data_IF_223975885703
#
_entry.id   IF_223975885703
#
_cell.length_a   1.000
_cell.length_b   1.000
_cell.length_c   1.000
_cell.angle_alpha   90.00
_cell.angle_beta   90.00
_cell.angle_gamma   90.00
#
_symmetry.space_group_name_H-M   'P 1'
#
loop_
_entity.id
_entity.type
_entity.pdbx_description
1 polymer ?
#
# COMPACT_ATOMS: atom_id res chain seq x y z
N UNK A 1 -42.03 4.04 -53.91
CA UNK A 1 -40.42 4.10 -53.53
C UNK A 1 -40.03 6.11 -53.07
N UNK A 2 -40.50 6.69 -52.98
CA UNK A 2 -40.30 8.45 -52.80
C UNK A 2 -40.21 8.09 -50.78
N UNK A 3 -41.11 7.30 -50.12
CA UNK A 3 -41.34 7.45 -48.36
C UNK A 3 -40.09 6.44 -47.93
N UNK A 4 -39.86 5.26 -48.38
CA UNK A 4 -38.40 4.77 -48.19
C UNK A 4 -36.90 5.59 -48.18
N UNK A 5 -36.87 6.67 -49.48
CA UNK A 5 -35.74 7.52 -49.16
C UNK A 5 -35.54 8.67 -47.95
N UNK A 6 -37.02 9.04 -47.66
CA UNK A 6 -37.37 10.32 -46.47
C UNK A 6 -37.04 9.10 -45.68
N UNK A 7 -37.53 8.03 -45.19
CA UNK A 7 -37.13 7.44 -44.08
C UNK A 7 -35.64 7.35 -43.56
N UNK A 8 -34.87 6.89 -44.81
CA UNK A 8 -33.86 6.70 -44.52
C UNK A 8 -32.36 7.74 -44.19
N UNK A 9 -33.00 9.09 -44.98
CA UNK A 9 -32.24 10.53 -44.76
C UNK A 9 -33.41 10.93 -43.42
N UNK A 10 -34.19 10.25 -42.98
CA UNK A 10 -34.39 11.15 -41.36
C UNK A 10 -33.57 10.26 -40.16
N UNK A 11 -33.43 9.14 -40.52
CA UNK A 11 -32.49 8.18 -39.82
C UNK A 11 -31.10 8.13 -39.69
N UNK A 12 -30.61 8.23 -40.61
CA UNK A 12 -29.01 8.90 -41.29
C UNK A 12 -28.98 10.55 -40.30
N UNK A 13 -29.81 11.49 -40.46
CA UNK A 13 -29.73 12.36 -39.36
C UNK A 13 -30.08 12.14 -38.25
N UNK A 14 -30.68 11.72 -37.61
CA UNK A 14 -30.90 11.55 -35.98
C UNK A 14 -29.76 10.60 -35.57
N UNK A 15 -28.92 9.91 -36.07
CA UNK A 15 -28.06 9.30 -35.66
C UNK A 15 -26.62 9.95 -35.83
N UNK A 16 -26.48 10.35 -37.14
CA UNK A 16 -25.32 11.25 -37.30
C UNK A 16 -24.95 12.47 -36.82
N UNK A 17 -25.79 12.93 -36.55
CA UNK A 17 -25.94 14.58 -36.01
C UNK A 17 -25.36 14.84 -34.80
N UNK A 18 -25.93 13.78 -33.61
CA UNK A 18 -25.83 13.61 -32.30
C UNK A 18 -24.25 12.65 -32.58
N UNK A 19 -24.15 11.80 -33.07
CA UNK A 19 -22.75 11.49 -33.10
C UNK A 19 -21.08 12.76 -33.83
N UNK A 20 -21.92 13.14 -34.61
CA UNK A 20 -21.13 14.55 -34.77
C UNK A 20 -21.03 15.26 -34.08
N UNK A 21 -22.25 15.99 -33.10
CA UNK A 21 -22.19 16.64 -31.97
C UNK A 21 -21.05 16.28 -30.76
N UNK A 22 -21.13 14.74 -30.56
CA UNK A 22 -20.11 14.60 -29.92
C UNK A 22 -18.85 14.50 -30.05
N UNK A 23 -18.46 14.31 -31.40
CA UNK A 23 -17.34 14.40 -31.84
C UNK A 23 -16.68 15.88 -32.27
N UNK A 24 -17.30 16.43 -31.99
CA UNK A 24 -17.01 18.11 -32.10
C UNK A 24 -17.20 18.39 -30.32
N UNK A 25 -18.11 17.86 -29.70
CA UNK A 25 -17.69 18.61 -28.30
C UNK A 25 -16.34 18.04 -27.70
N UNK A 26 -15.66 18.49 -27.15
CA UNK A 26 -14.32 17.68 -26.64
C UNK A 26 -15.22 17.29 -25.65
N UNK A 27 -15.06 16.08 -24.84
CA UNK A 27 -15.58 15.75 -23.56
C UNK A 27 -14.31 16.69 -22.88
N UNK A 28 -14.72 17.62 -21.81
CA UNK A 28 -14.04 18.60 -20.90
C UNK A 28 -13.13 16.93 -19.94
N UNK A 29 -12.11 16.70 -20.75
CA UNK A 29 -11.17 15.79 -20.22
C UNK A 29 -10.46 16.23 -19.28
N UNK A 30 -10.03 15.98 -18.12
CA UNK A 30 -8.95 16.78 -17.26
C UNK A 30 -7.11 16.75 -17.82
N UNK A 31 -7.11 17.30 -19.13
CA UNK A 31 -6.19 17.29 -19.58
C UNK A 31 -4.93 17.80 -18.72
N UNK A 32 -5.39 18.78 -18.02
CA UNK A 32 -4.32 19.40 -17.02
C UNK A 32 -3.56 18.19 -15.86
N UNK A 33 -4.98 17.40 -15.72
CA UNK A 33 -4.45 16.04 -14.80
C UNK A 33 -3.68 15.48 -15.23
N UNK A 34 -3.34 15.58 -16.61
CA UNK A 34 -2.19 14.89 -17.40
C UNK A 34 -1.00 15.68 -17.11
N UNK A 35 -1.35 17.14 -16.65
CA UNK A 35 0.07 17.43 -15.88
C UNK A 35 0.91 17.37 -14.72
N UNK A 36 -0.29 17.45 -14.22
CA UNK A 36 -0.26 17.50 -12.57
C UNK A 36 0.25 16.12 -11.86
N UNK A 37 -0.17 14.78 -12.31
CA UNK A 37 0.27 13.60 -11.54
C UNK A 37 1.84 13.12 -11.31
N UNK A 38 2.17 13.59 -13.08
CA UNK A 38 3.68 13.17 -13.02
C UNK A 38 4.68 14.54 -12.14
N UNK A 39 3.98 15.63 -11.43
CA UNK A 39 4.54 16.39 -10.63
C UNK A 39 4.14 16.10 -8.98
N UNK A 40 2.99 15.23 -9.05
CA UNK A 40 2.58 14.63 -7.67
C UNK A 40 3.59 13.34 -6.78
N UNK A 41 3.96 13.32 -5.77
CA UNK A 41 4.14 12.58 -4.77
C UNK A 41 3.06 12.15 -4.68
N UNK A 42 1.86 12.37 -4.24
CA UNK A 42 0.27 12.05 -3.83
C UNK A 42 -0.64 12.83 -4.44
N UNK A 43 -1.65 12.43 -4.79
CA UNK A 43 -2.69 13.21 -5.44
C UNK A 43 -4.31 12.47 -5.60
N UNK A 44 -5.03 13.21 -4.55
CA UNK A 44 -6.40 12.22 -4.59
C UNK A 44 -7.61 12.73 -5.20
N UNK A 45 -8.04 12.20 -5.86
CA UNK A 45 -10.03 12.67 -6.18
C UNK A 45 -11.26 12.53 -5.48
N UNK A 46 -12.02 13.96 -5.36
CA UNK A 46 -12.68 13.88 -4.53
C UNK A 46 -14.09 13.97 -5.42
N UNK A 47 -15.60 13.33 -5.37
CA UNK A 47 -16.36 13.99 -6.36
C UNK A 47 -17.09 15.47 -5.49
N UNK A 48 -17.42 16.23 -6.54
CA UNK A 48 -18.04 17.45 -5.90
C UNK A 48 -19.71 16.94 -5.33
N UNK A 49 -19.86 18.05 -4.28
CA UNK A 49 -21.08 17.93 -3.27
C UNK A 49 -21.31 19.08 -3.15
N UNK A 50 -21.86 19.73 -3.86
CA UNK A 50 -22.05 21.16 -3.71
C UNK A 50 -23.19 21.72 -2.28
N UNK A 51 -23.77 20.77 -1.45
CA UNK A 51 -24.78 20.17 -1.11
C UNK A 51 -24.15 20.41 0.04
N UNK A 52 -22.68 19.50 0.62
CA UNK A 52 -21.90 19.65 1.57
C UNK A 52 -21.38 20.73 2.04
N UNK A 53 -20.61 20.86 3.25
CA UNK A 53 -20.00 21.80 3.93
C UNK A 53 -18.88 22.19 2.62
N UNK A 54 -18.25 23.02 2.31
CA UNK A 54 -17.10 23.43 1.46
C UNK A 54 -15.61 22.90 2.70
N UNK A 55 -15.49 21.83 1.83
CA UNK A 55 -13.96 21.29 2.41
C UNK A 55 -12.86 22.44 3.00
N UNK A 56 -12.26 21.86 4.16
CA UNK A 56 -11.23 22.96 4.51
C UNK A 56 -10.20 23.64 4.29
N UNK A 57 -9.69 22.80 2.88
CA UNK A 57 -8.24 23.35 1.71
C UNK A 57 -8.97 24.14 0.66
N UNK A 58 -10.30 24.31 0.71
CA UNK A 58 -11.13 25.25 -0.09
C UNK A 58 -10.73 26.69 0.10
N UNK A 59 -11.56 26.54 1.60
CA UNK A 59 -11.40 27.88 2.35
C UNK A 59 -9.79 28.14 2.97
N UNK A 60 -8.75 27.17 2.92
CA UNK A 60 -7.40 27.65 3.25
C UNK A 60 -6.94 28.45 1.99
N UNK A 61 -7.01 27.82 0.91
CA UNK A 61 -6.52 28.21 -0.16
C UNK A 61 -7.42 29.95 -1.09
N UNK A 62 -8.54 29.57 -1.23
CA UNK A 62 -9.46 30.70 -1.64
C UNK A 62 -10.13 31.96 -0.92
N UNK A 63 -9.81 31.71 0.53
CA UNK A 63 -10.73 32.23 1.45
C UNK A 63 -11.97 31.88 1.62
N UNK A 64 -12.93 31.73 2.34
CA UNK A 64 -14.25 31.55 2.99
C UNK A 64 -14.85 32.01 1.50
N UNK A 65 -15.36 33.14 1.52
CA UNK A 65 -16.68 33.69 0.60
C UNK A 65 -16.32 33.11 -0.87
N UNK A 66 -14.51 33.21 -1.63
CA UNK A 66 -14.59 32.84 -3.26
C UNK A 66 -14.96 31.18 -2.87
N UNK A 67 -14.52 30.47 -1.90
CA UNK A 67 -14.29 28.94 -1.39
C UNK A 67 -16.04 28.56 -1.76
N UNK A 68 -16.85 29.64 -0.82
CA UNK A 68 -18.24 29.21 -1.23
C UNK A 68 -18.66 29.15 -2.51
N UNK A 69 -18.42 30.66 -2.98
CA UNK A 69 -18.94 30.67 -4.61
C UNK A 69 -18.43 29.65 -5.77
N UNK A 70 -17.23 29.28 -5.81
CA UNK A 70 -16.52 28.21 -6.78
C UNK A 70 -17.33 27.18 -6.32
N UNK A 71 -17.02 26.37 -5.19
CA UNK A 71 -17.85 25.61 -4.63
C UNK A 71 -19.35 25.17 -4.75
N UNK A 72 -19.91 25.69 -4.98
CA UNK A 72 -21.58 25.97 -5.46
C UNK A 72 -21.82 25.86 -6.93
N UNK A 73 -20.66 25.98 -7.89
CA UNK A 73 -20.71 25.87 -8.96
C UNK A 73 -19.62 24.30 -9.60
N UNK A 74 -19.18 23.93 -8.36
CA UNK A 74 -18.75 22.62 -9.09
C UNK A 74 -19.47 21.54 -9.10
N UNK A 75 -19.32 20.73 -10.01
CA UNK A 75 -20.40 19.39 -10.32
C UNK A 75 -19.29 17.98 -10.69
N UNK A 76 -18.23 18.47 -10.42
CA UNK A 76 -17.65 16.99 -11.48
C UNK A 76 -16.38 16.32 -10.02
N UNK A 77 -15.30 16.13 -10.44
CA UNK A 77 -14.18 15.84 -9.44
C UNK A 77 -13.55 16.44 -8.84
N UNK A 78 -12.95 17.34 -8.32
CA UNK A 78 -11.41 18.57 -7.58
C UNK A 78 -10.73 17.06 -6.93
N UNK A 79 -9.65 18.02 -6.99
CA UNK A 79 -8.33 16.92 -6.65
C UNK A 79 -7.41 17.69 -5.34
N UNK A 80 -6.78 17.04 -4.23
CA UNK A 80 -6.13 17.64 -3.70
C UNK A 80 -4.66 16.62 -4.19
N UNK A 81 -3.27 17.40 -4.26
CA UNK A 81 -1.98 16.55 -4.41
C UNK A 81 -1.18 17.66 -3.54
N UNK A 82 0.33 16.95 -3.20
CA UNK A 82 1.18 17.35 -2.94
C UNK A 82 2.59 17.20 -4.02
N UNK A 83 3.37 18.40 -3.87
CA UNK A 83 4.15 18.22 -4.95
C UNK A 83 5.37 17.09 -4.71
N UNK A 84 6.31 16.58 -6.04
CA UNK A 84 7.42 16.10 -5.91
C UNK A 84 8.24 15.69 -5.04
N UNK A 85 8.64 16.89 -4.22
CA UNK A 85 9.59 17.34 -2.98
C UNK A 85 9.01 17.30 -1.82
N UNK A 86 7.43 16.94 -2.24
CA UNK A 86 6.69 17.27 -0.77
C UNK A 86 6.53 18.37 0.59
N UNK A 87 7.50 19.28 -0.05
CA UNK A 87 7.27 20.69 0.40
C UNK A 87 6.44 21.78 -0.31
N UNK A 88 5.69 22.53 0.49
CA UNK A 88 5.10 23.67 0.41
C UNK A 88 3.63 23.30 0.41
N UNK A 89 3.27 22.19 1.32
CA UNK A 89 1.45 22.24 1.49
C UNK A 89 0.93 21.50 0.32
N UNK A 90 -0.81 21.32 0.83
CA UNK A 90 -1.32 20.60 -0.40
C UNK A 90 -2.04 21.54 -1.11
N UNK A 91 -1.57 21.37 -2.48
CA UNK A 91 -2.51 22.06 -3.58
C UNK A 91 -4.01 21.61 -3.60
N UNK A 92 -4.61 22.49 -3.87
CA UNK A 92 -6.09 22.41 -4.58
C UNK A 92 -6.34 22.96 -6.40
N UNK A 93 -6.81 21.52 -6.45
CA UNK A 93 -7.16 21.79 -8.48
C UNK A 93 -8.31 21.61 -8.75
N UNK A 94 -8.78 22.41 -9.32
CA UNK A 94 -10.56 21.96 -9.85
C UNK A 94 -10.41 22.61 -11.17
N UNK A 95 -11.80 22.57 -11.77
CA UNK A 95 -12.06 23.00 -12.89
C UNK A 95 -12.37 24.10 -13.18
N UNK A 96 -11.23 24.70 -14.41
CA UNK A 96 -11.75 26.43 -14.76
C UNK A 96 -12.62 26.70 -15.65
N UNK A 97 -13.35 27.45 -14.56
CA UNK A 97 -14.50 28.42 -15.27
C UNK A 97 -14.76 29.31 -16.06
N UNK A 98 -14.85 29.50 -17.47
CA UNK A 98 -14.63 30.19 -18.33
C UNK A 98 -15.23 31.92 -17.64
N UNK A 99 -14.51 32.71 -17.86
CA UNK A 99 -14.80 34.11 -16.92
C UNK A 99 -14.69 34.51 -15.62
N UNK A 100 -13.75 33.48 -14.79
CA UNK A 100 -13.79 33.52 -13.50
C UNK A 100 -12.25 34.15 -13.08
N UNK A 101 -11.99 35.26 -12.34
CA UNK A 101 -10.55 35.60 -12.00
C UNK A 101 -9.93 34.67 -11.99
N UNK A 102 -8.53 34.29 -11.63
CA UNK A 102 -7.62 33.59 -11.11
C UNK A 102 -7.27 34.07 -9.09
N UNK A 103 -7.61 32.87 -8.62
CA UNK A 103 -7.77 33.35 -7.35
C UNK A 103 -6.21 33.71 -7.36
N UNK A 104 -5.55 33.98 -5.83
CA UNK A 104 -4.34 34.44 -5.66
C UNK A 104 -3.46 32.86 -5.30
N UNK A 105 -2.26 33.19 -5.79
CA UNK A 105 -1.48 31.53 -5.82
C UNK A 105 -2.13 30.44 -6.98
N UNK A 106 -2.92 31.42 -7.63
CA UNK A 106 -3.39 30.71 -8.92
C UNK A 106 -2.78 30.20 -10.01
N UNK A 107 -2.42 29.09 -10.26
CA UNK A 107 -2.09 28.60 -12.02
C UNK A 107 -2.94 28.41 -12.60
N UNK A 108 -3.44 28.71 -13.93
CA UNK A 108 -3.64 28.09 -15.08
C UNK A 108 -2.88 26.75 -15.65
N UNK A 109 -3.70 25.62 -15.57
CA UNK A 109 -2.74 24.67 -16.19
C UNK A 109 -3.61 23.62 -17.32
N UNK A 110 -3.79 23.96 -17.73
CA UNK A 110 -4.79 23.56 -19.45
C UNK A 110 -6.52 24.02 -19.25
N UNK A 111 -7.10 23.49 -18.49
CA UNK A 111 -8.86 22.91 -18.36
C UNK A 111 -8.78 23.43 -16.90
N UNK A 112 -7.48 23.07 -15.78
CA UNK A 112 -7.77 23.64 -14.90
C UNK A 112 -7.06 24.38 -14.00
N UNK A 113 -7.60 25.19 -12.64
CA UNK A 113 -7.03 26.22 -12.26
C UNK A 113 -6.85 25.27 -10.92
N UNK A 114 -5.06 25.83 -10.18
CA UNK A 114 -4.10 24.94 -9.43
C UNK A 114 -4.16 26.37 -8.68
N UNK A 115 -4.35 25.89 -7.05
CA UNK A 115 -4.01 27.17 -6.11
C UNK A 115 -3.07 26.24 -4.92
N UNK A 116 -1.87 27.21 -5.08
CA UNK A 116 -0.86 26.54 -4.27
C UNK A 116 -0.89 27.04 -2.71
N UNK A 117 -0.44 26.90 -1.93
CA UNK A 117 -0.21 27.01 -0.56
C UNK A 117 0.40 28.71 -0.66
N UNK A 118 1.31 29.08 -0.80
CA UNK A 118 2.30 29.61 -0.84
C UNK A 118 2.75 30.37 -2.17
N UNK A 119 3.36 31.67 -2.60
CA UNK A 119 4.20 31.86 -3.39
C UNK A 119 4.94 31.06 -3.76
N UNK A 120 6.17 30.74 -2.60
CA UNK A 120 7.05 29.85 -3.22
C UNK A 120 6.68 28.47 -4.14
N UNK A 121 5.68 27.58 -3.15
CA UNK A 121 4.81 26.50 -3.95
C UNK A 121 4.36 26.60 -5.25
N UNK A 122 4.22 28.16 -5.30
CA UNK A 122 3.38 28.16 -6.48
C UNK A 122 4.61 28.71 -7.69
N UNK A 123 5.56 28.77 -7.69
CA UNK A 123 6.90 29.14 -8.22
C UNK A 123 7.28 27.83 -8.47
N UNK A 124 7.60 26.83 -7.88
CA UNK A 124 8.45 25.85 -7.73
C UNK A 124 7.37 24.98 -8.55
N UNK A 125 5.95 24.57 -8.58
CA UNK A 125 5.33 24.27 -9.35
C UNK A 125 5.34 24.98 -10.64
N UNK A 126 5.07 26.09 -10.96
CA UNK A 126 5.61 26.89 -12.64
C UNK A 126 6.77 26.44 -13.00
N UNK A 127 8.02 25.99 -12.48
CA UNK A 127 9.05 25.46 -13.00
C UNK A 127 9.16 23.90 -13.08
N UNK A 128 8.38 22.96 -12.47
CA UNK A 128 8.24 21.67 -12.78
C UNK A 128 7.32 21.76 -14.32
N UNK A 129 6.39 22.56 -14.40
CA UNK A 129 5.29 22.35 -15.50
C UNK A 129 6.18 22.86 -16.57
N UNK A 130 6.88 23.55 -16.73
CA UNK A 130 7.71 23.60 -17.61
C UNK A 130 8.70 22.56 -18.18
N UNK A 131 9.24 21.72 -17.49
CA UNK A 131 10.10 20.54 -17.86
C UNK A 131 9.26 19.37 -18.45
N UNK A 132 10.11 19.32 -19.48
CA UNK A 132 9.14 18.28 -20.84
C UNK A 132 8.76 16.94 -20.08
N UNK A 133 7.50 16.82 -20.53
CA UNK A 133 7.04 15.62 -19.49
C UNK A 133 6.65 14.13 -20.74
N UNK A 134 6.98 13.32 -20.19
CA UNK A 134 7.69 11.91 -21.01
C UNK A 134 6.27 11.68 -21.10
N UNK A 135 5.97 10.66 -22.49
CA UNK A 135 4.24 10.14 -22.57
C UNK A 135 4.50 9.04 -21.95
N UNK A 136 3.53 9.13 -21.21
CA UNK A 136 2.53 8.38 -20.14
C UNK A 136 2.37 7.34 -20.95
N UNK A 137 2.70 6.48 -20.38
CA UNK A 137 2.17 4.55 -20.60
C UNK A 137 2.14 3.33 -19.30
N UNK A 138 1.42 2.81 -19.57
CA UNK A 138 1.28 1.68 -18.55
C UNK A 138 0.15 2.17 -17.57
N UNK A 139 0.78 1.87 -16.07
CA UNK A 139 0.04 2.12 -14.86
C UNK A 139 -0.40 3.57 -14.80
N UNK A 140 0.64 4.46 -14.87
CA UNK A 140 0.05 5.83 -14.63
C UNK A 140 -0.71 6.58 -15.76
N UNK A 141 -1.56 5.73 -16.69
CA UNK A 141 -2.38 6.48 -17.45
C UNK A 141 -3.22 5.78 -16.97
N UNK A 142 -3.60 4.42 -16.47
CA UNK A 142 -4.62 3.71 -15.67
C UNK A 142 -5.04 4.77 -14.57
N UNK A 143 -4.00 4.96 -13.84
CA UNK A 143 -4.27 5.59 -12.76
C UNK A 143 -4.59 7.18 -12.86
N UNK A 144 -4.37 7.68 -13.58
CA UNK A 144 -5.16 8.67 -14.21
C UNK A 144 -6.34 8.81 -14.95
N UNK A 145 -7.10 7.57 -15.68
CA UNK A 145 -8.38 7.31 -15.30
C UNK A 145 -9.22 6.93 -14.58
N UNK A 146 -8.52 6.14 -13.02
CA UNK A 146 -9.38 6.74 -12.29
C UNK A 146 -9.52 7.54 -11.57
N UNK A 147 -8.61 8.38 -11.70
CA UNK A 147 -9.04 10.04 -10.65
C UNK A 147 -9.36 10.87 -11.33
N UNK A 148 -10.21 10.49 -12.67
CA UNK A 148 -10.69 11.31 -13.79
C UNK A 148 -12.35 10.52 -13.53
N UNK A 149 -12.80 9.40 -13.08
CA UNK A 149 -13.55 9.20 -12.86
C UNK A 149 -14.47 8.53 -11.40
N UNK A 150 -13.17 8.25 -10.81
CA UNK A 150 -14.22 7.68 -9.45
C UNK A 150 -12.95 8.58 -8.16
N UNK A 151 -13.46 8.26 -7.03
CA UNK A 151 -12.88 9.00 -5.53
C UNK A 151 -11.78 8.01 -5.31
N UNK A 152 -10.42 8.36 -5.45
CA UNK A 152 -9.35 7.64 -5.80
C UNK A 152 -7.98 8.48 -5.19
N UNK A 153 -7.12 7.80 -5.12
CA UNK A 153 -5.95 8.17 -4.55
C UNK A 153 -4.81 7.68 -5.32
N UNK A 154 -3.42 8.64 -5.89
CA UNK A 154 -2.42 7.95 -6.34
C UNK A 154 -1.30 8.24 -5.65
N UNK A 155 -0.06 7.71 -5.48
CA UNK A 155 1.42 7.75 -5.12
C UNK A 155 2.04 7.51 -6.07
N UNK A 156 3.45 8.27 -5.71
CA UNK A 156 4.58 7.74 -6.35
C UNK A 156 5.47 7.86 -5.27
N UNK A 157 6.95 6.95 -5.43
CA UNK A 157 7.33 6.57 -4.46
C UNK A 157 7.88 7.39 -3.13
N UNK A 158 8.14 8.86 -3.60
CA UNK A 158 8.54 9.37 -2.57
C UNK A 158 7.16 9.72 -1.84
N UNK A 159 6.10 10.23 -2.16
CA UNK A 159 4.70 10.07 -1.26
C UNK A 159 4.59 9.04 -0.25
N UNK A 160 4.78 7.41 -1.02
CA UNK A 160 4.86 6.48 -0.04
C UNK A 160 5.78 6.34 0.88
N UNK A 161 7.47 6.71 0.40
CA UNK A 161 8.06 6.88 1.32
C UNK A 161 7.70 7.81 2.36
N UNK A 162 7.47 8.99 2.23
CA UNK A 162 7.27 9.78 3.63
C UNK A 162 5.83 9.61 4.45
N UNK A 163 4.89 8.96 3.94
CA UNK A 163 3.63 8.13 4.14
C UNK A 163 3.99 7.17 5.17
N UNK A 164 5.18 5.98 5.08
CA UNK A 164 5.14 4.70 5.68
C UNK A 164 6.55 5.15 6.47
N UNK A 165 7.08 6.26 6.03
CA UNK A 165 7.68 6.29 7.37
C UNK A 165 9.36 4.98 7.34
N UNK A 166 9.51 4.99 8.71
CA UNK A 166 10.54 3.76 8.77
C UNK A 166 9.98 2.25 7.87
N UNK A 167 8.75 2.26 7.69
CA UNK A 167 8.40 0.56 7.64
C UNK A 167 8.37 1.01 5.88
N UNK A 168 8.44 2.20 5.33
CA UNK A 168 8.63 2.31 3.65
C UNK A 168 9.70 0.88 2.86
N UNK A 169 10.57 0.63 3.23
CA UNK A 169 11.56 -0.49 2.71
C UNK A 169 10.73 -2.12 2.76
N UNK A 170 9.48 -2.18 3.42
CA UNK A 170 9.04 -3.23 3.45
C UNK A 170 7.81 -3.09 2.56
N UNK A 171 7.24 -1.89 1.67
CA UNK A 171 6.14 -1.39 0.68
C UNK A 171 7.53 -0.79 -1.06
N UNK A 172 8.67 -1.89 -0.39
CA UNK A 172 9.21 -1.87 -1.82
C UNK A 172 8.44 -2.51 -3.19
N UNK A 173 7.53 -2.87 -2.79
CA UNK A 173 6.69 -3.82 -4.57
C UNK A 173 5.81 -3.14 -4.71
N UNK A 174 5.94 -1.97 -3.77
CA UNK A 174 3.89 -0.91 -3.91
C UNK A 174 4.95 0.27 -4.30
N UNK A 175 5.91 0.62 -4.40
CA UNK A 175 6.34 2.16 -4.58
C UNK A 175 5.30 3.43 -5.53
N UNK A 176 4.72 2.79 -5.99
CA UNK A 176 3.63 3.70 -7.05
C UNK A 176 2.59 2.67 -7.44
N UNK A 177 1.49 3.65 -7.71
CA UNK A 177 0.42 2.85 -7.70
C UNK A 177 -0.77 4.16 -7.36
N UNK A 178 -2.19 3.49 -7.93
CA UNK A 178 -3.47 3.78 -7.29
C UNK A 178 -4.43 2.88 -6.46
N UNK A 179 -5.63 3.33 -5.54
CA UNK A 179 -6.72 3.23 -5.33
C UNK A 179 -7.73 3.65 -5.36
N UNK A 180 -8.59 2.90 -6.05
CA UNK A 180 -10.20 3.26 -5.59
C UNK A 180 -10.54 3.12 -4.46
N UNK A 181 -11.62 4.26 -4.23
CA UNK A 181 -11.66 4.50 -2.64
C UNK A 181 -13.44 4.58 -2.52
N UNK A 182 -14.11 3.80 -1.56
CA UNK A 182 -15.60 3.55 -1.73
C UNK A 182 -16.03 3.37 -0.05
N UNK A 183 -16.72 4.13 0.33
CA UNK A 183 -17.31 4.16 1.53
C UNK A 183 -19.19 3.49 1.46
N UNK A 184 -19.28 2.43 2.40
CA UNK A 184 -20.27 1.86 2.77
C UNK A 184 -20.56 1.37 3.99
N UNK A 185 -21.36 2.63 4.77
CA UNK A 185 -21.46 2.65 5.93
C UNK A 185 -19.85 3.04 6.88
N UNK A 186 -19.82 2.34 7.53
CA UNK A 186 -18.18 2.83 8.54
C UNK A 186 -16.75 1.94 7.53
N UNK A 187 -16.96 0.99 6.93
CA UNK A 187 -16.10 0.21 5.65
C UNK A 187 -15.85 1.29 4.45
N UNK A 188 -14.54 1.66 4.32
CA UNK A 188 -14.16 1.99 3.10
C UNK A 188 -13.41 0.72 2.89
N UNK A 189 -14.03 0.03 1.27
CA UNK A 189 -13.69 -0.30 0.03
C UNK A 189 -12.35 0.48 -0.28
N UNK A 190 -10.94 -0.82 -1.08
CA UNK A 190 -9.82 0.08 -1.46
C UNK A 190 -9.93 -1.00 -2.90
N UNK A 191 -9.91 -0.54 -3.59
CA UNK A 191 -9.59 -1.60 -4.88
C UNK A 191 -8.51 -0.99 -5.89
N UNK A 192 -7.37 -1.41 -6.55
CA UNK A 192 -6.83 -0.86 -7.51
C UNK A 192 -5.28 -1.40 -7.54
N UNK A 193 -4.21 -1.14 -8.13
CA UNK A 193 -2.72 -1.40 -8.42
C UNK A 193 -1.98 -1.09 -7.82
N UNK A 194 -0.52 -1.23 -8.04
CA UNK A 194 0.35 -0.59 -7.40
C UNK A 194 1.83 -1.79 -8.00
N UNK A 195 2.92 -1.10 -8.60
CA UNK A 195 4.22 -1.68 -8.12
C UNK A 195 5.51 -1.24 -8.11
N UNK A 196 6.49 -2.06 -8.15
CA UNK A 196 7.38 -1.83 -7.64
C UNK A 196 8.39 -0.80 -8.58
N UNK A 197 8.32 -0.65 -9.31
CA UNK A 197 8.92 0.97 -10.81
C UNK A 197 7.90 1.34 -11.29
N UNK A 198 8.15 2.13 -11.90
CA UNK A 198 7.69 3.28 -12.73
C UNK A 198 7.91 2.53 -14.16
N UNK A 199 7.03 2.89 -14.92
CA UNK A 199 7.11 2.30 -16.28
C UNK A 199 6.21 1.43 -17.32
N UNK A 200 6.86 0.88 -18.45
CA UNK A 200 6.23 0.01 -19.00
C UNK A 200 5.85 -1.09 -18.16
N UNK A 201 4.72 -1.16 -17.70
CA UNK A 201 4.19 -2.69 -16.66
C UNK A 201 3.37 -3.14 -17.61
N UNK A 202 3.64 -5.10 -17.52
CA UNK A 202 2.34 -5.43 -18.30
C UNK A 202 0.85 -5.38 -18.15
N UNK A 203 0.16 -6.16 -18.90
CA UNK A 203 -1.53 -5.66 -18.92
C UNK A 203 -1.41 -6.00 -17.46
N UNK A 204 -2.70 -5.01 -16.68
CA UNK A 204 -3.57 -5.73 -15.68
C UNK A 204 -3.85 -6.81 -15.63
N UNK A 205 -3.53 -8.03 -14.50
CA UNK A 205 -4.21 -9.20 -15.16
C UNK A 205 -5.68 -9.57 -14.38
N UNK A 206 -6.46 -10.40 -14.74
CA UNK A 206 -7.46 -10.25 -14.62
C UNK A 206 -8.02 -9.69 -12.76
N UNK A 207 -9.09 -8.88 -12.41
CA UNK A 207 -9.43 -8.59 -11.49
C UNK A 207 -9.55 -9.35 -10.28
N UNK A 208 -8.87 -9.31 -9.67
CA UNK A 208 -8.57 -10.29 -8.53
C UNK A 208 -10.45 -9.95 -7.72
N UNK A 209 -11.16 -11.19 -7.22
CA UNK A 209 -12.85 -11.05 -6.97
C UNK A 209 -11.45 -10.70 -5.61
N UNK A 210 -12.78 -9.47 -4.94
CA UNK A 210 -11.82 -8.90 -3.30
C UNK A 210 -12.76 -10.15 -2.34
N UNK A 211 -11.70 -10.54 -1.61
CA UNK A 211 -11.81 -11.93 -0.81
C UNK A 211 -11.45 -10.96 0.51
N UNK A 212 -12.76 -11.15 1.18
CA UNK A 212 -12.70 -10.28 2.56
C UNK A 212 -12.40 -11.20 3.61
N UNK A 213 -11.14 -11.46 4.03
CA UNK A 213 -10.21 -12.11 4.98
C UNK A 213 -11.05 -12.19 6.12
N UNK A 214 -11.58 -13.10 6.83
CA UNK A 214 -12.07 -12.89 8.56
C UNK A 214 -11.06 -11.29 9.01
N UNK A 215 -12.11 -11.19 10.48
CA UNK A 215 -11.27 -10.51 11.23
C UNK A 215 -9.81 -10.65 11.58
N UNK A 216 -9.07 -9.75 12.14
CA UNK A 216 -7.82 -10.27 12.49
C UNK A 216 -7.75 -10.97 14.38
N UNK A 217 -7.48 -11.77 14.91
CA UNK A 217 -7.96 -12.50 15.99
C UNK A 217 -7.19 -11.26 16.67
N UNK A 218 -8.51 -11.79 17.81
CA UNK A 218 -7.90 -9.96 19.59
C UNK A 218 -6.46 -9.93 19.96
N UNK A 219 -5.95 -11.49 20.17
CA UNK A 219 -4.78 -11.21 20.47
C UNK A 219 -3.32 -10.83 19.59
N UNK A 220 -3.71 -10.37 18.19
CA UNK A 220 -2.97 -10.15 16.89
C UNK A 220 -2.66 -8.39 16.64
N UNK A 221 -1.85 -7.61 16.88
CA UNK A 221 -1.90 -6.34 16.03
C UNK A 221 -1.92 -6.37 15.05
N UNK A 222 -1.21 -7.47 14.50
CA UNK A 222 -0.85 -7.52 12.80
C UNK A 222 -0.76 -9.16 12.44
N UNK A 223 -0.98 -8.81 11.40
CA UNK A 223 -0.45 -10.37 10.71
C UNK A 223 -0.18 -10.29 9.07
N UNK A 224 0.81 -10.71 9.08
CA UNK A 224 1.03 -10.80 6.72
C UNK A 224 1.57 -11.99 6.54
N UNK A 225 1.06 -12.42 5.45
CA UNK A 225 1.20 -13.86 5.48
C UNK A 225 1.97 -13.33 3.65
N UNK A 226 2.60 -14.41 3.24
CA UNK A 226 3.66 -13.83 1.47
C UNK A 226 3.91 -15.06 1.04
N UNK A 227 4.02 -15.05 -0.10
CA UNK A 227 5.25 -16.80 -0.77
C UNK A 227 6.23 -16.78 -0.52
N UNK A 228 6.47 -15.44 -0.26
CA UNK A 228 8.39 -15.85 0.12
C UNK A 228 8.95 -14.35 0.68
N UNK A 229 10.06 -14.36 1.45
CA UNK A 229 10.21 -13.55 1.87
C UNK A 229 11.05 -12.50 1.85
N UNK A 230 11.29 -12.39 0.21
CA UNK A 230 12.06 -11.70 -0.39
C UNK A 230 11.31 -10.15 -0.33
N UNK A 231 9.95 -9.83 -0.18
CA UNK A 231 9.41 -8.72 -0.44
C UNK A 231 10.17 -7.73 1.42
N UNK A 232 10.50 -8.58 2.72
CA UNK A 232 9.98 -8.30 3.31
C UNK A 232 12.02 -8.11 3.61
N UNK A 233 12.60 -8.99 2.63
CA UNK A 233 13.82 -8.88 3.25
C UNK A 233 14.87 -8.04 2.00
N UNK A 234 14.22 -7.60 1.05
CA UNK A 234 15.14 -7.26 0.06
C UNK A 234 15.22 -5.44 0.67
N UNK A 235 14.56 -4.95 0.98
CA UNK A 235 14.95 -3.69 1.37
C UNK A 235 15.95 -3.35 2.69
N UNK A 236 16.16 -4.64 3.43
CA UNK A 236 17.29 -5.00 4.65
C UNK A 236 18.33 -5.14 4.39
N UNK A 237 18.27 -6.16 3.28
CA UNK A 237 19.73 -6.78 3.11
C UNK A 237 20.42 -6.61 1.54
N UNK A 238 19.49 -5.16 0.94
CA UNK A 238 20.34 -4.36 0.00
C UNK A 238 21.39 -3.51 0.55
N UNK A 239 21.32 -3.34 2.12
CA UNK A 239 22.23 -2.73 2.95
C UNK A 239 23.74 -3.12 2.77
N UNK A 240 24.46 -2.78 2.99
CA UNK A 240 26.10 -3.83 2.90
C UNK A 240 26.28 -3.60 4.71
N UNK A 241 25.57 -2.40 5.37
CA UNK A 241 25.77 -2.51 6.66
C UNK A 241 25.28 -3.74 7.70
N UNK A 242 23.84 -4.46 6.66
CA UNK A 242 23.40 -5.57 7.56
C UNK A 242 24.00 -6.91 6.88
N UNK A 243 23.95 -7.07 5.73
CA UNK A 243 24.43 -8.28 4.86
C UNK A 243 26.01 -9.15 5.11
N UNK A 244 27.13 -7.80 5.60
CA UNK A 244 28.44 -8.22 5.97
C UNK A 244 28.49 -8.75 7.32
N UNK A 245 28.00 -8.15 8.33
CA UNK A 245 27.56 -9.09 9.64
C UNK A 245 27.12 -10.07 9.38
N UNK A 246 26.07 -10.10 8.85
CA UNK A 246 24.94 -11.66 9.01
C UNK A 246 25.85 -12.57 8.16
N UNK A 247 26.99 -12.34 7.27
CA UNK A 247 27.67 -13.63 6.80
C UNK A 247 28.82 -13.93 7.52
N UNK A 248 29.61 -12.99 8.23
CA UNK A 248 30.65 -12.66 8.94
C UNK A 248 30.57 -13.57 10.35
N UNK A 249 29.79 -12.92 11.12
CA UNK A 249 29.34 -12.73 12.27
C UNK A 249 28.39 -14.24 12.79
N UNK A 250 27.62 -14.62 11.74
CA UNK A 250 26.66 -15.22 11.86
C UNK A 250 26.59 -16.53 10.82
N UNK A 251 27.07 -17.06 9.85
CA UNK A 251 27.66 -17.82 8.94
C UNK A 251 26.17 -17.17 7.80
N UNK A 252 25.37 -16.56 7.78
CA UNK A 252 24.31 -16.51 7.12
C UNK A 252 24.99 -15.84 5.50
N UNK A 253 25.21 -16.50 4.88
CA UNK A 253 25.76 -16.09 3.51
C UNK A 253 24.76 -16.41 2.85
N UNK A 254 24.78 -16.07 0.99
CA UNK A 254 24.13 -15.98 -0.17
C UNK A 254 23.37 -17.32 -0.31
N UNK A 255 23.85 -18.21 -0.01
CA UNK A 255 23.42 -19.56 0.09
C UNK A 255 21.96 -19.47 0.91
N UNK A 256 22.42 -19.31 2.27
CA UNK A 256 21.08 -18.92 3.47
C UNK A 256 20.27 -18.25 3.01
N UNK A 257 20.29 -17.06 2.82
CA UNK A 257 19.83 -15.81 2.30
C UNK A 257 18.73 -16.38 0.86
N UNK A 258 18.83 -17.13 0.06
CA UNK A 258 18.68 -17.14 -1.34
C UNK A 258 17.47 -18.58 -0.64
N UNK A 259 17.70 -19.55 0.07
CA UNK A 259 16.67 -20.08 0.67
C UNK A 259 15.66 -18.94 1.66
N UNK A 260 16.12 -18.20 2.56
CA UNK A 260 15.15 -17.47 3.19
C UNK A 260 13.77 -16.70 2.76
N UNK A 261 14.72 -15.84 1.03
CA UNK A 261 14.00 -15.36 0.20
C UNK A 261 12.19 -16.04 0.25
N UNK A 262 12.59 -17.53 -0.40
CA UNK A 262 12.14 -18.51 -0.96
C UNK A 262 11.07 -18.69 -0.06
N UNK A 263 11.09 -19.07 1.16
CA UNK A 263 10.19 -19.56 1.66
C UNK A 263 9.10 -18.95 1.78
N UNK A 264 7.53 -19.26 1.42
CA UNK A 264 6.32 -19.03 2.44
C UNK A 264 6.70 -18.63 3.74
N UNK A 265 5.59 -17.60 4.43
CA UNK A 265 5.76 -16.83 5.83
C UNK A 265 4.75 -16.57 6.36
N UNK A 266 4.32 -16.42 7.35
CA UNK A 266 3.23 -15.33 8.33
C UNK A 266 4.14 -14.84 9.39
N UNK A 267 4.22 -13.68 8.90
CA UNK A 267 4.49 -12.77 10.29
C UNK A 267 3.48 -12.12 11.29
N UNK A 268 3.44 -12.33 12.34
CA UNK A 268 2.66 -11.70 13.76
C UNK A 268 3.44 -10.53 14.67
N UNK A 269 2.49 -9.94 14.80
CA UNK A 269 2.75 -9.28 15.87
C UNK A 269 1.53 -9.27 16.95
N UNK A 270 2.26 -9.76 18.35
CA UNK A 270 1.16 -9.60 19.56
C UNK A 270 1.30 -8.80 20.48
N UNK A 271 0.52 -7.86 20.90
CA UNK A 271 0.43 -6.98 21.98
C UNK A 271 0.97 -7.97 23.60
N UNK A 272 2.03 -7.44 24.59
CA UNK A 272 2.51 -8.01 25.44
C UNK A 272 1.83 -7.21 26.70
N UNK A 273 1.39 -7.54 27.33
CA UNK A 273 0.65 -6.87 28.72
C UNK A 273 1.46 -6.25 29.49
N UNK A 274 2.59 -6.64 29.97
CA UNK A 274 4.14 -6.63 30.65
C UNK A 274 5.07 -7.08 30.06
N UNK A 275 6.32 -6.89 30.90
CA UNK A 275 7.65 -6.77 30.71
C UNK A 275 8.18 -5.02 29.86
N UNK A 276 9.71 -5.28 28.95
CA UNK A 276 10.70 -4.70 29.18
C UNK A 276 9.97 -4.45 27.10
N UNK A 277 9.41 -5.18 26.71
CA UNK A 277 8.49 -4.88 25.29
C UNK A 277 7.57 -4.90 25.51
N UNK A 278 6.94 -4.15 24.23
CA UNK A 278 5.52 -3.84 24.34
C UNK A 278 4.68 -4.56 23.04
N UNK A 279 5.75 -5.21 22.72
CA UNK A 279 5.23 -6.27 21.15
C UNK A 279 5.97 -7.55 21.29
N UNK A 280 5.05 -8.98 21.21
CA UNK A 280 5.91 -9.88 20.55
C UNK A 280 6.12 -10.03 19.36
N UNK A 281 7.04 -10.62 18.63
CA UNK A 281 7.21 -10.63 16.78
C UNK A 281 7.22 -12.19 16.86
N UNK A 282 6.56 -12.65 15.68
CA UNK A 282 6.56 -14.27 15.34
C UNK A 282 6.67 -14.38 14.24
N UNK A 283 7.51 -15.26 13.57
CA UNK A 283 8.39 -15.57 12.31
C UNK A 283 7.74 -16.52 12.12
N UNK A 284 7.12 -17.20 11.20
CA UNK A 284 6.73 -18.52 10.97
C UNK A 284 7.00 -18.97 9.75
N UNK A 285 7.93 -19.69 9.47
CA UNK A 285 8.31 -19.99 7.79
C UNK A 285 7.78 -21.51 7.55
N UNK A 286 6.79 -22.01 6.87
CA UNK A 286 6.70 -22.93 5.93
C UNK A 286 7.72 -23.51 5.05
N UNK A 287 8.02 -24.44 5.83
CA UNK A 287 9.63 -24.86 5.27
C UNK A 287 8.63 -26.94 4.64
N UNK A 288 8.66 -27.00 3.44
CA UNK A 288 8.39 -27.99 2.75
C UNK A 288 9.76 -28.94 1.94
N UNK A 289 9.74 -29.90 2.56
CA UNK A 289 11.15 -30.74 1.70
C UNK A 289 12.50 -30.74 3.05
N UNK A 290 13.39 -30.69 2.61
CA UNK A 290 14.39 -30.97 3.36
C UNK A 290 15.07 -30.26 4.82
N UNK A 291 14.76 -30.87 6.10
CA UNK A 291 15.21 -29.74 6.93
C UNK A 291 16.60 -29.81 6.97
N UNK A 292 17.46 -30.76 6.82
CA UNK A 292 19.07 -30.49 7.19
C UNK A 292 19.54 -29.26 7.16
N UNK A 293 19.31 -28.28 5.85
CA UNK A 293 19.80 -27.10 5.63
C UNK A 293 19.21 -26.11 6.32
N UNK A 294 18.24 -25.88 6.85
CA UNK A 294 17.22 -25.49 8.20
C UNK A 294 18.09 -25.91 9.59
N UNK A 295 18.67 -26.84 10.13
CA UNK A 295 18.66 -27.14 10.97
C UNK A 295 20.48 -26.97 10.86
N UNK A 296 21.09 -26.96 10.26
CA UNK A 296 22.90 -26.73 10.11
C UNK A 296 22.46 -24.98 10.15
N UNK A 297 21.69 -24.37 9.47
CA UNK A 297 22.13 -22.84 9.65
C UNK A 297 21.49 -22.24 11.28
N UNK A 298 20.36 -22.93 11.97
CA UNK A 298 19.88 -22.37 13.13
C UNK A 298 20.84 -23.58 13.93
N UNK A 299 21.83 -24.36 13.89
CA UNK A 299 22.54 -24.49 15.16
C UNK A 299 23.85 -23.82 14.85
N UNK A 300 24.39 -23.35 13.58
CA UNK A 300 25.52 -22.37 13.93
C UNK A 300 25.41 -20.64 13.83
N UNK A 301 23.82 -20.58 14.35
CA UNK A 301 23.43 -19.58 15.41
C UNK A 301 23.81 -19.30 16.43
N UNK A 302 23.69 -20.96 16.95
CA UNK A 302 24.30 -21.08 18.44
C UNK A 302 25.25 -20.06 19.27
N UNK A 303 26.82 -20.53 18.69
CA UNK A 303 27.77 -20.20 19.27
C UNK A 303 27.82 -18.70 19.18
N UNK A 304 27.46 -17.89 17.78
CA UNK A 304 27.80 -16.75 17.93
C UNK A 304 26.70 -15.58 18.56
N UNK A 305 25.54 -16.69 18.90
CA UNK A 305 24.63 -15.53 20.05
C UNK A 305 25.56 -15.68 21.60
N UNK A 306 25.77 -16.83 21.89
CA UNK A 306 26.21 -16.94 23.00
C UNK A 306 27.48 -16.04 23.60
N UNK A 307 28.49 -16.27 22.35
CA UNK A 307 29.23 -14.73 22.43
C UNK A 307 28.83 -13.79 22.59
N UNK A 308 27.42 -13.67 21.96
CA UNK A 308 27.22 -11.83 22.77
C UNK A 308 26.25 -11.94 24.36
N UNK A 309 26.95 -12.99 24.62
CA UNK A 309 25.98 -12.84 25.82
C UNK A 309 24.34 -13.57 26.23
N UNK A 310 23.85 -14.60 25.53
CA UNK A 310 22.76 -15.05 25.20
C UNK A 310 22.80 -16.15 25.63
N UNK A 311 22.51 -16.84 26.40
CA UNK A 311 22.33 -18.34 27.18
C UNK A 311 20.96 -19.38 26.15
N UNK A 312 21.18 -20.15 25.85
CA UNK A 312 20.55 -20.81 24.92
C UNK A 312 20.08 -22.48 25.70
N UNK A 313 18.66 -22.22 26.29
CA UNK A 313 18.02 -23.65 26.39
C UNK A 313 17.42 -24.61 25.34
N UNK A 314 18.07 -25.85 25.13
CA UNK A 314 17.38 -26.22 24.18
C UNK A 314 16.18 -26.90 25.00
N UNK A 315 15.16 -27.95 24.54
CA UNK A 315 13.97 -28.73 24.41
C UNK A 315 13.38 -29.04 23.89
N UNK A 316 12.39 -29.74 23.60
CA UNK A 316 11.83 -30.79 22.88
C UNK A 316 12.27 -31.50 22.54
N UNK A 317 12.10 -32.61 21.50
CA UNK A 317 12.61 -34.03 20.88
C UNK A 317 13.04 -33.69 19.17
N UNK A 318 14.14 -34.73 19.03
CA UNK A 318 15.14 -34.56 18.10
C UNK A 318 13.92 -33.73 16.78
N UNK A 319 13.06 -34.55 16.49
CA UNK A 319 11.47 -33.78 15.80
C UNK A 319 10.98 -32.77 15.74
N UNK A 320 11.07 -32.07 16.92
CA UNK A 320 10.17 -30.72 17.51
C UNK A 320 11.24 -30.43 18.01
N UNK A 321 12.93 -30.38 17.81
CA UNK A 321 13.59 -29.06 18.78
C UNK A 321 12.95 -27.59 18.83
N UNK A 322 13.24 -27.23 20.44
CA UNK A 322 13.14 -25.81 20.12
C UNK A 322 14.19 -25.35 20.49
N UNK A 323 14.50 -24.18 20.77
CA UNK A 323 16.00 -23.35 21.49
C UNK A 323 15.29 -22.39 21.95
N UNK A 324 15.35 -21.69 22.70
CA UNK A 324 15.06 -20.10 23.42
C UNK A 324 16.26 -19.66 24.28
N UNK A 325 16.38 -18.48 23.69
CA UNK A 325 17.54 -17.63 24.22
C UNK A 325 16.86 -16.67 25.24
N UNK A 326 17.91 -16.48 26.40
CA UNK A 326 17.47 -15.92 27.76
C UNK A 326 18.96 -14.64 27.75
N UNK A 327 18.83 -13.73 28.51
CA UNK A 327 20.00 -12.99 28.89
C UNK A 327 20.30 -13.77 30.33
N UNK A 328 21.28 -12.96 31.09
CA UNK A 328 21.98 -13.53 32.44
C UNK A 328 20.97 -13.44 33.46
N UNK A 329 20.07 -12.51 33.85
CA UNK A 329 19.00 -12.63 34.22
C UNK A 329 17.90 -13.26 34.04
N UNK A 330 18.18 -14.02 32.99
CA UNK A 330 17.40 -15.74 32.85
C UNK A 330 15.71 -14.94 32.24
N UNK A 331 15.59 -13.74 31.56
CA UNK A 331 14.95 -13.04 30.80
C UNK A 331 14.76 -14.00 29.69
N UNK A 332 13.44 -14.73 28.94
CA UNK A 332 13.42 -14.78 27.74
C UNK A 332 13.53 -13.79 26.50
N UNK A 333 14.45 -13.65 25.66
CA UNK A 333 14.14 -12.82 25.01
C UNK A 333 14.01 -13.01 23.36
N UNK A 334 14.04 -14.65 22.81
CA UNK A 334 13.33 -14.79 21.87
C UNK A 334 13.84 -16.43 21.43
N UNK A 335 13.80 -17.31 20.66
CA UNK A 335 13.95 -18.39 20.21
C UNK A 335 13.77 -19.02 18.96
N UNK A 336 13.99 -20.24 18.48
CA UNK A 336 13.03 -20.71 17.62
C UNK A 336 12.38 -22.19 17.84
N UNK A 337 11.52 -22.23 17.17
CA UNK A 337 10.73 -23.80 17.16
C UNK A 337 10.41 -24.68 16.41
N UNK A 338 10.48 -25.66 16.04
CA UNK A 338 9.68 -26.81 15.02
C UNK A 338 7.97 -26.82 15.69
N UNK A 339 7.33 -26.54 14.62
CA UNK A 339 6.30 -26.62 14.90
C UNK A 339 4.74 -27.95 13.97
N UNK A 340 4.29 -28.56 14.77
CA UNK A 340 3.71 -29.18 13.57
C UNK A 340 2.12 -28.46 13.58
N UNK A 341 1.71 -28.53 11.81
CA UNK A 341 0.48 -27.74 11.39
C UNK A 341 -0.44 -29.14 11.72
N UNK A 342 -1.60 -28.31 11.52
CA UNK A 342 -3.09 -29.53 11.32
C UNK A 342 -2.81 -30.10 10.24
N UNK A 343 -2.09 -29.72 9.36
CA UNK A 343 -2.18 -30.71 7.67
C UNK A 343 -1.36 -31.48 7.92
N UNK A 344 -0.66 -31.89 9.34
CA UNK A 344 1.41 -32.54 8.90
C UNK A 344 2.28 -31.85 8.73
N UNK A 345 2.29 -31.37 8.27
CA UNK A 345 3.87 -30.13 7.97
C UNK A 345 4.25 -29.54 9.11
N UNK A 346 5.22 -29.71 8.79
CA UNK A 346 6.39 -29.06 9.67
C UNK A 346 6.75 -27.16 9.40
N UNK A 347 6.16 -26.28 10.45
CA UNK A 347 6.84 -25.24 9.94
C UNK A 347 7.68 -24.79 11.23
N UNK A 348 9.01 -23.90 10.66
CA UNK A 348 9.73 -23.43 12.05
C UNK A 348 9.25 -21.71 12.30
N UNK A 349 8.88 -21.85 13.78
CA UNK A 349 8.69 -20.57 14.42
C UNK A 349 10.01 -19.91 14.64
N UNK A 350 10.42 -18.78 14.42
CA UNK A 350 10.84 -17.81 14.90
C UNK A 350 10.53 -16.70 15.98
N UNK A 351 10.97 -16.07 17.01
CA UNK A 351 10.27 -14.85 17.69
C UNK A 351 11.07 -14.40 18.58
N UNK A 352 10.99 -13.23 18.44
CA UNK A 352 11.57 -12.13 19.63
C UNK A 352 10.61 -11.72 20.41
N UNK A 353 11.07 -11.40 21.91
CA UNK A 353 10.12 -11.30 23.27
C UNK A 353 9.79 -12.89 23.53
N UNK A 354 8.84 -12.97 24.79
CA UNK A 354 8.78 -13.72 25.56
C UNK A 354 8.52 -14.93 24.44
N UNK A 355 8.11 -16.58 25.18
CA UNK A 355 7.94 -17.13 24.24
C UNK A 355 5.88 -17.81 24.21
N UNK A 356 6.33 -17.85 22.89
CA UNK A 356 4.65 -18.15 22.05
C UNK A 356 4.00 -18.98 22.99
N UNK A 357 2.62 -19.00 23.19
CA UNK A 357 1.88 -20.35 23.94
C UNK A 357 1.99 -20.97 23.24
N UNK A 358 2.16 -22.49 23.54
CA UNK A 358 2.17 -23.76 22.23
C UNK A 358 0.93 -23.72 21.97
N UNK A 359 0.18 -22.93 22.47
CA UNK A 359 -1.56 -23.45 21.59
C UNK A 359 -1.65 -22.38 20.34
N UNK A 360 -0.25 -21.69 20.33
CA UNK A 360 -0.17 -20.70 18.90
C UNK A 360 -0.33 -21.39 17.74
N UNK A 361 -1.21 -21.68 17.13
CA UNK A 361 -2.10 -22.48 15.86
C UNK A 361 -0.86 -22.60 14.65
N UNK A 362 -0.18 -23.72 14.40
CA UNK A 362 0.44 -23.23 12.96
C UNK A 362 -0.24 -23.02 12.30
N UNK A 363 -0.30 -21.20 11.65
CA UNK A 363 -1.29 -20.78 11.08
C UNK A 363 -1.59 -22.19 9.71
N UNK A 364 -2.78 -22.37 9.26
CA UNK A 364 -3.26 -22.62 8.57
C UNK A 364 -2.87 -22.16 7.19
N UNK A 365 -2.17 -22.62 6.30
CA UNK A 365 -1.26 -21.78 5.65
C UNK A 365 -2.71 -21.44 4.34
N UNK A 366 -3.01 -20.47 4.13
CA UNK A 366 -4.14 -20.29 3.41
C UNK A 366 -4.09 -21.38 2.42
N UNK A 367 -4.98 -21.75 1.83
CA UNK A 367 -4.84 -22.40 0.49
C UNK A 367 -4.69 -21.65 -0.85
N UNK A 368 -3.58 -21.48 -0.89
CA UNK A 368 -2.48 -20.84 -2.17
C UNK A 368 -3.06 -21.82 -3.13
N UNK A 369 -4.15 -22.92 -2.66
CA UNK A 369 -4.63 -23.72 -3.83
C UNK A 369 -5.66 -23.79 -4.69
N UNK A 370 -5.82 -22.18 -4.58
CA UNK A 370 -7.01 -21.43 -5.64
C UNK A 370 -6.20 -21.25 -7.02
N UNK A 371 -6.24 -21.88 -7.94
CA UNK A 371 -5.09 -21.13 -8.58
C UNK A 371 -5.17 -19.63 -9.16
N UNK A 372 -4.23 -19.49 -9.21
CA UNK A 372 -3.73 -17.67 -9.20
C UNK A 372 -3.92 -17.02 -8.13
N UNK A 373 -3.98 -17.61 -6.84
CA UNK A 373 -3.90 -17.10 -5.45
C UNK A 373 -2.42 -17.45 -4.66
N UNK A 374 -1.78 -18.56 -5.20
CA UNK A 374 -0.19 -18.90 -4.66
C UNK A 374 1.23 -17.90 -4.80
N UNK A 375 0.47 -16.85 -4.99
CA UNK A 375 1.51 -15.80 -5.07
C UNK A 375 1.13 -14.49 -4.40
N UNK A 376 -0.45 -14.31 -3.90
CA UNK A 376 -0.69 -13.48 -3.32
C UNK A 376 -0.08 -13.17 -1.87
N UNK A 377 0.14 -11.65 -1.29
CA UNK A 377 0.41 -11.37 -0.18
C UNK A 377 -0.89 -10.55 0.75
N UNK A 378 -1.16 -10.72 1.69
CA UNK A 378 -2.07 -10.42 2.68
C UNK A 378 -1.65 -9.65 3.75
N UNK A 379 -2.32 -8.95 4.25
CA UNK A 379 -1.57 -7.71 5.37
C UNK A 379 -3.17 -7.73 6.09
N UNK A 380 -3.20 -8.13 7.16
CA UNK A 380 -4.29 -7.31 8.46
C UNK A 380 -3.99 -6.73 9.60
N UNK A 381 -3.95 -5.83 10.36
CA UNK A 381 -3.65 -4.83 10.99
C UNK A 381 -4.42 -4.43 11.95
N UNK A 382 -4.42 -3.98 13.08
CA UNK A 382 -5.19 -3.37 13.75
C UNK A 382 -4.62 -1.49 14.25
N UNK A 383 -5.00 -0.76 13.28
CA UNK A 383 -4.17 0.55 12.78
C UNK A 383 -3.92 0.84 14.24
N UNK A 384 -5.97 1.39 15.37
CA UNK A 384 -5.82 2.02 15.97
C UNK A 384 -4.52 1.76 17.13
N UNK A 385 -4.18 0.56 17.54
CA UNK A 385 -4.01 -0.31 18.66
C UNK A 385 -2.53 -0.54 18.16
N UNK A 386 -1.93 -0.39 16.71
CA UNK A 386 -0.84 -0.01 16.47
C UNK A 386 -0.09 1.25 16.72
N UNK A 387 -0.87 2.32 16.53
CA UNK A 387 -0.81 3.72 16.57
C UNK A 387 -0.54 4.18 18.08
N UNK A 388 -1.57 3.58 19.41
CA UNK A 388 -1.25 3.80 21.05
C UNK A 388 -0.01 3.56 20.71
N UNK A 389 0.86 2.48 20.36
CA UNK A 389 2.35 1.86 20.62
C UNK A 389 3.35 2.68 20.20
N UNK A 390 3.13 3.34 19.29
CA UNK A 390 4.19 4.19 18.67
C UNK A 390 4.78 2.94 17.16
N UNK A 391 3.73 1.94 17.12
CA UNK A 391 4.53 1.24 16.16
C UNK A 391 3.56 1.67 14.75
N UNK A 392 3.13 2.53 14.34
CA UNK A 392 2.39 2.70 12.86
C UNK A 392 3.12 4.50 12.88
N UNK A 393 3.41 5.28 11.37
CA UNK A 393 4.25 6.12 11.38
C UNK A 393 2.68 6.94 11.66
N UNK A 394 3.13 8.03 12.20
CA UNK A 394 2.46 9.46 12.30
C UNK A 394 2.36 9.98 11.25
N UNK A 395 2.28 9.82 10.16
CA UNK A 395 2.36 10.64 8.75
C UNK A 395 1.38 10.19 8.41
N UNK A 396 1.03 8.99 8.39
CA UNK A 396 -0.37 8.19 8.25
C UNK A 396 -1.79 8.90 8.36
N UNK A 397 -2.45 9.16 7.41
CA UNK A 397 -3.85 9.47 7.57
C UNK A 397 -4.72 9.77 8.74
N UNK A 398 -5.22 10.56 9.40
CA UNK A 398 -5.86 10.44 10.92
C UNK A 398 -7.18 8.65 10.71
N UNK A 399 -7.80 8.91 9.20
CA UNK A 399 -8.90 7.66 9.21
C UNK A 399 -8.17 7.13 9.48
N UNK A 400 -7.14 6.09 8.81
CA UNK A 400 -6.24 5.20 8.84
C UNK A 400 -5.78 4.80 10.35
N UNK A 401 -4.86 5.84 10.98
CA UNK A 401 -4.71 5.56 12.37
C UNK A 401 -5.93 5.33 13.60
N UNK A 402 -7.18 5.89 13.04
CA UNK A 402 -8.34 5.63 14.08
C UNK A 402 -9.01 4.70 13.85
N UNK A 403 -8.86 3.30 12.42
CA UNK A 403 -9.27 2.40 12.25
C UNK A 403 -9.22 1.25 13.16
N UNK A 404 -10.45 0.50 13.26
CA UNK A 404 -10.29 -0.47 14.01
C UNK A 404 -9.74 -1.56 13.55
N UNK A 405 -10.04 -2.16 11.91
CA UNK A 405 -9.48 -2.77 11.27
C UNK A 405 -8.74 -2.79 10.00
N UNK A 406 -7.83 -3.19 9.32
CA UNK A 406 -7.48 -2.80 7.93
C UNK A 406 -7.04 -4.16 7.25
N UNK A 407 -7.89 -4.42 6.25
CA UNK A 407 -7.03 -5.80 5.49
C UNK A 407 -6.88 -5.60 3.75
N UNK A 408 -5.81 -5.73 3.51
CA UNK A 408 -5.21 -5.52 1.84
C UNK A 408 -4.90 -6.88 1.46
N UNK A 409 -4.85 -7.16 0.34
CA UNK A 409 -4.60 -8.37 -0.77
C UNK A 409 -3.62 -7.77 -1.53
N UNK A 410 -3.07 -8.47 -2.25
CA UNK A 410 -1.83 -8.15 -3.41
C UNK A 410 -1.82 -9.37 -4.17
N UNK A 411 -2.19 -9.03 -5.16
CA UNK A 411 -2.20 -10.59 -6.12
C UNK A 411 -1.33 -10.02 -7.34
N UNK A 412 -0.47 -10.60 -7.71
CA UNK A 412 0.58 -10.46 -8.93
C UNK A 412 -0.08 -10.73 -10.03
N UNK A 413 0.07 -9.80 -11.39
CA UNK A 413 -0.61 -9.61 -12.38
C UNK A 413 -0.24 -10.99 -12.95
N UNK A 414 0.61 -11.09 -13.01
CA UNK A 414 2.02 -12.49 -13.28
C UNK A 414 2.45 -13.31 -12.46
N UNK A 415 3.15 -14.60 -12.17
CA UNK A 415 4.11 -15.01 -12.20
C UNK A 415 5.18 -14.41 -11.98
N UNK A 416 6.19 -13.32 -11.12
CA UNK A 416 7.14 -12.63 -10.98
C UNK A 416 7.08 -11.13 -12.10
N UNK A 417 5.86 -10.77 -11.93
CA UNK A 417 5.61 -9.34 -12.12
C UNK A 417 5.34 -8.12 -11.59
N UNK A 418 6.32 -7.61 -11.64
CA UNK A 418 6.32 -6.19 -10.99
C UNK A 418 4.78 -5.34 -10.68
N UNK A 419 3.91 -5.72 -11.16
CA UNK A 419 2.41 -5.00 -11.16
C UNK A 419 1.98 -6.32 -10.38
N UNK A 420 1.05 -5.71 -9.07
CA UNK A 420 0.26 -6.27 -8.80
C UNK A 420 -1.46 -5.33 -8.16
N UNK A 421 -2.29 -6.19 -8.40
CA UNK A 421 -3.59 -5.75 -7.72
C UNK A 421 -4.12 -5.96 -6.48
N UNK A 422 -4.38 -4.37 -6.07
CA UNK A 422 -4.97 -4.18 -4.71
C UNK A 422 -6.19 -4.35 -4.82
N UNK A 423 -6.92 -5.48 -3.27
CA UNK A 423 -7.91 -5.32 -2.75
C UNK A 423 -7.86 -5.01 -1.54
N UNK A 424 -9.13 -4.35 -0.61
CA UNK A 424 -9.15 -3.99 0.35
C UNK A 424 -10.13 -3.62 1.34
N UNK A 425 -9.77 -3.60 2.60
CA UNK A 425 -10.83 -3.07 2.97
C UNK A 425 -10.29 -2.38 4.76
N UNK A 426 -10.83 -1.28 5.49
CA UNK A 426 -10.18 -0.02 6.51
C UNK A 426 -11.42 -0.08 6.82
N UNK A 427 -11.59 -0.53 8.09
CA UNK A 427 -13.56 -0.22 9.11
C UNK A 427 -12.65 0.70 9.73
N UNK A 428 -13.21 1.81 9.47
CA UNK A 428 -13.65 2.85 10.44
C UNK A 428 -14.26 2.67 11.83
N UNK A 429 -13.56 3.33 12.92
CA UNK A 429 -14.55 3.41 14.29
C UNK A 429 -16.24 3.96 13.51
N UNK A 430 -16.83 3.78 14.37
CA UNK A 430 -18.19 4.70 14.18
C UNK A 430 -18.08 5.74 15.02
N UNK A 431 -18.31 6.73 15.36
CA UNK A 431 -17.78 7.79 16.45
C UNK A 431 -19.67 7.65 17.07
#
# INVERSE_FOLDING_TARGET
MTRLRWTLTLTFLLLLLPAGLLLRSPRPRAEGLERLIGQAALLQSFPAAPERPVPALWSQRLGAAQARRVWRQQRRFWWQFWGRDGDGGAYLAYQFQAGSPLPSHGIRVDDLVVVAADPLAKRLLQDQLKLAQRQRRGLEQRCLQRLQQEQAVFWAPLGLGVMAGPAAPLLQRFQEGCLSLELEGANLGLAGEAAAASGLLAAPGRAATPVVPPPLPSGLLLEWRGPGLEGLLQGLLSRQLIREPLSARYGIGDAQITMLRRVPFVLRLRPLAQGPFQTGLELQLVVSGDRRPWNQMLAGLVEPLETQGLEATQSGSKALAATLWRQQDGRVVGGWRWVLAGSGSTHLLLFLGPEPPAATPAAATPVLSQPGLGASMQLRLRPAALAERGLLPPELPKPVQLASQLSLTAVPAAPGSALSQLTGRLQLQSR
#
